data_IF_109482475147
#
_entry.id   IF_109482475147
#
_cell.length_a   1.000
_cell.length_b   1.000
_cell.length_c   1.000
_cell.angle_alpha   90.00
_cell.angle_beta   90.00
_cell.angle_gamma   90.00
#
_symmetry.space_group_name_H-M   'P 1'
#
loop_
_entity.id
_entity.type
_entity.pdbx_description
1 polymer ?
#
# COMPACT_ATOMS: atom_id res chain seq x y z
N UNK A 1 -22.52 -1.66 14.14
CA UNK A 1 -22.81 -0.41 12.68
C UNK A 1 -22.75 0.81 13.46
N UNK A 2 -23.48 1.20 14.91
CA UNK A 2 -23.40 2.03 15.59
C UNK A 2 -22.13 2.80 16.07
N UNK A 3 -21.23 1.93 16.76
CA UNK A 3 -20.05 2.06 17.17
C UNK A 3 -19.20 2.85 15.86
N UNK A 4 -18.64 2.28 15.12
CA UNK A 4 -17.74 2.62 13.86
C UNK A 4 -18.39 3.87 13.28
N UNK A 5 -19.48 4.07 13.15
CA UNK A 5 -20.01 5.67 13.11
C UNK A 5 -19.70 6.60 13.85
N UNK A 6 -20.02 6.27 15.35
CA UNK A 6 -19.75 6.98 16.46
C UNK A 6 -18.40 7.41 16.60
N UNK A 7 -17.21 6.43 16.06
CA UNK A 7 -15.70 6.44 16.52
C UNK A 7 -15.37 7.39 15.22
N UNK A 8 -15.77 7.21 14.03
CA UNK A 8 -15.34 8.00 12.46
C UNK A 8 -16.35 9.38 13.11
N UNK A 9 -16.99 9.88 13.64
CA UNK A 9 -17.68 11.31 14.06
C UNK A 9 -16.35 11.44 14.84
N UNK A 10 -16.04 11.06 16.39
CA UNK A 10 -15.60 11.60 17.12
C UNK A 10 -13.95 11.84 16.52
N UNK A 11 -13.75 11.09 15.58
CA UNK A 11 -11.88 11.28 14.93
C UNK A 11 -12.49 12.17 13.79
N UNK A 12 -13.79 12.91 13.37
CA UNK A 12 -13.59 13.56 12.48
C UNK A 12 -13.44 13.15 11.05
N UNK A 13 -13.75 12.00 10.80
CA UNK A 13 -14.04 10.95 9.79
C UNK A 13 -14.70 10.66 8.96
N UNK A 14 -14.85 10.07 7.95
CA UNK A 14 -15.73 9.13 7.52
C UNK A 14 -16.00 7.76 7.59
N UNK A 15 -16.61 7.00 7.52
CA UNK A 15 -16.18 5.35 8.16
C UNK A 15 -15.88 5.09 7.26
N UNK A 16 -15.66 4.84 6.19
CA UNK A 16 -14.31 4.02 4.75
C UNK A 16 -13.24 4.33 5.33
N UNK A 17 -12.82 6.05 5.63
CA UNK A 17 -11.89 6.22 5.61
C UNK A 17 -11.27 5.66 7.26
N UNK A 18 -12.23 5.57 8.22
CA UNK A 18 -11.55 5.01 10.02
C UNK A 18 -11.61 3.65 9.50
N UNK A 19 -12.42 2.77 8.46
CA UNK A 19 -12.43 1.17 7.92
C UNK A 19 -10.67 1.03 7.64
N UNK A 20 -10.50 1.86 6.81
CA UNK A 20 -9.12 1.87 5.56
C UNK A 20 -8.06 2.19 6.77
N UNK A 21 -8.16 2.96 7.73
CA UNK A 21 -7.01 3.26 8.88
C UNK A 21 -6.86 2.09 9.73
N UNK A 22 -8.20 1.58 10.04
CA UNK A 22 -8.05 0.26 10.97
C UNK A 22 -7.32 -1.26 10.18
N UNK A 23 -7.74 -0.79 8.75
CA UNK A 23 -7.66 -1.99 7.62
C UNK A 23 -5.69 -1.87 8.00
N UNK A 24 -5.32 -0.29 7.97
CA UNK A 24 -3.58 -0.24 7.76
C UNK A 24 -3.03 -0.48 8.95
N UNK A 25 -3.53 -0.28 10.62
CA UNK A 25 -3.17 -0.50 11.75
C UNK A 25 -3.25 -2.32 11.67
N UNK A 26 -3.98 -3.20 11.12
CA UNK A 26 -3.97 -4.26 11.29
C UNK A 26 -2.69 -4.95 10.33
N UNK A 27 -2.15 -4.10 9.41
CA UNK A 27 -0.96 -4.87 8.14
C UNK A 27 0.03 -4.94 9.22
N UNK A 28 0.36 -3.38 10.14
CA UNK A 28 2.06 -3.05 10.20
C UNK A 28 1.63 -2.12 11.69
N UNK A 29 0.47 -2.25 12.69
CA UNK A 29 0.47 -1.38 13.61
C UNK A 29 0.72 0.32 13.49
N UNK A 30 1.16 0.91 14.07
CA UNK A 30 1.63 2.44 14.21
C UNK A 30 2.35 2.74 12.69
N UNK A 31 3.40 2.08 11.77
CA UNK A 31 4.08 2.38 10.92
C UNK A 31 3.00 2.18 9.36
N UNK A 32 2.20 1.40 9.76
CA UNK A 32 1.35 0.93 8.81
C UNK A 32 0.26 1.98 8.88
N UNK A 33 -0.56 2.64 10.32
CA UNK A 33 -1.29 3.71 9.68
C UNK A 33 -0.16 5.00 8.83
N UNK A 34 0.84 5.19 9.82
CA UNK A 34 1.26 6.40 9.11
C UNK A 34 1.91 6.01 7.78
N UNK A 35 1.86 4.97 7.35
CA UNK A 35 2.06 5.04 5.74
C UNK A 35 0.63 5.31 5.47
N UNK A 36 0.08 4.71 5.61
CA UNK A 36 -1.33 5.08 4.83
C UNK A 36 -1.67 6.65 5.21
N UNK A 37 -1.61 7.30 5.79
CA UNK A 37 -1.74 8.98 6.68
C UNK A 37 -0.72 9.86 6.09
N UNK A 38 0.32 9.53 6.28
CA UNK A 38 1.75 10.63 5.73
C UNK A 38 2.84 10.03 4.86
N UNK A 39 2.00 10.58 3.87
CA UNK A 39 3.32 10.22 2.36
C UNK A 39 4.62 11.31 2.24
N UNK A 40 5.88 10.62 2.47
CA UNK A 40 7.00 11.42 2.75
C UNK A 40 7.97 11.47 1.08
N UNK A 41 8.91 11.94 1.26
CA UNK A 41 10.12 11.57 0.44
C UNK A 41 11.10 10.96 0.89
N UNK A 42 11.54 9.71 0.67
CA UNK A 42 12.82 8.91 1.16
C UNK A 42 13.94 9.47 0.41
N UNK A 43 15.03 9.51 1.16
CA UNK A 43 16.42 9.38 0.93
C UNK A 43 16.68 8.58 -0.08
N UNK A 44 17.58 8.18 -1.19
CA UNK A 44 18.20 8.03 -1.95
C UNK A 44 18.51 6.43 -1.38
N UNK A 45 18.36 5.50 -2.03
CA UNK A 45 18.15 4.02 -1.79
C UNK A 45 17.37 3.04 -1.58
N UNK A 46 17.18 2.65 -0.68
CA UNK A 46 15.83 1.43 -0.58
C UNK A 46 14.77 1.78 -1.84
N UNK A 47 14.32 2.81 -1.85
CA UNK A 47 13.05 3.23 -2.72
C UNK A 47 13.76 3.08 -4.02
N UNK A 48 15.16 3.64 -4.21
CA UNK A 48 15.41 3.99 -6.06
C UNK A 48 15.62 2.08 -6.88
N UNK A 49 16.22 1.63 -5.08
CA UNK A 49 16.54 0.00 -5.84
C UNK A 49 14.82 -0.89 -5.98
N UNK A 50 13.79 0.04 -5.71
CA UNK A 50 12.74 -1.14 -5.63
C UNK A 50 12.41 -1.27 -6.79
N UNK A 51 12.20 -0.35 -7.90
CA UNK A 51 11.51 -0.42 -9.34
C UNK A 51 12.66 -1.16 -10.05
N UNK A 52 13.75 -1.35 -10.27
CA UNK A 52 14.54 -3.10 -10.62
C UNK A 52 14.61 -4.45 -10.12
N UNK A 53 13.99 -4.15 -8.70
CA UNK A 53 13.87 -5.32 -8.54
C UNK A 53 11.98 -5.81 -8.84
N UNK A 54 11.58 -5.45 -8.91
CA UNK A 54 9.80 -4.91 -9.60
C UNK A 54 10.28 -5.76 -11.18
N UNK A 55 11.07 -5.01 -12.01
CA UNK A 55 11.22 -5.43 -13.21
C UNK A 55 11.87 -6.56 -13.29
N UNK A 56 13.23 -6.92 -12.42
CA UNK A 56 13.42 -7.85 -12.51
C UNK A 56 12.24 -9.44 -11.99
N UNK A 57 11.22 -9.20 -11.67
CA UNK A 57 10.51 -9.92 -11.21
C UNK A 57 8.91 -9.72 -12.39
N UNK A 58 9.77 -9.75 -13.49
CA UNK A 58 8.52 -9.33 -14.70
C UNK A 58 7.18 -8.67 -14.43
N UNK A 59 7.51 -7.56 -13.52
CA UNK A 59 6.16 -6.67 -13.56
C UNK A 59 6.65 -5.60 -14.24
N UNK A 60 5.65 -4.85 -14.21
CA UNK A 60 5.53 -3.28 -15.12
C UNK A 60 6.58 -2.31 -14.22
N UNK A 61 6.89 -1.35 -14.94
CA UNK A 61 7.47 -0.10 -14.38
C UNK A 61 6.40 1.16 -13.84
N UNK A 62 6.31 0.41 -12.25
CA UNK A 62 5.79 1.03 -11.31
C UNK A 62 6.07 2.95 -11.44
N UNK A 63 4.92 3.85 -11.47
CA UNK A 63 5.06 4.85 -11.58
C UNK A 63 5.14 5.51 -9.86
N UNK A 64 7.04 6.20 -9.47
CA UNK A 64 7.12 7.01 -8.42
C UNK A 64 6.15 8.34 -8.03
N UNK A 65 5.68 8.08 -6.78
CA UNK A 65 5.45 9.63 -6.01
C UNK A 65 5.35 9.42 -4.57
N UNK A 66 6.50 10.34 -3.71
CA UNK A 66 7.14 10.86 -2.86
C UNK A 66 7.72 8.68 -2.37
N UNK A 67 7.22 8.51 -1.23
CA UNK A 67 7.20 7.14 -0.86
C UNK A 67 6.36 5.89 -1.75
N UNK A 68 5.85 5.98 -2.66
CA UNK A 68 5.14 5.48 -3.43
C UNK A 68 5.25 4.87 -5.02
N UNK A 69 4.95 3.89 -5.01
CA UNK A 69 5.11 3.17 -6.27
C UNK A 69 3.41 2.06 -6.64
N UNK A 70 3.27 3.43 -7.92
CA UNK A 70 1.60 2.86 -8.52
C UNK A 70 1.74 2.03 -9.94
N UNK A 71 1.26 0.90 -9.68
CA UNK A 71 1.28 0.04 -10.68
C UNK A 71 0.46 1.17 -12.04
N UNK A 72 0.70 0.71 -13.76
CA UNK A 72 0.62 1.60 -14.34
C UNK A 72 -0.74 1.47 -14.78
N UNK A 73 -1.59 0.52 -14.30
CA UNK A 73 -3.06 0.05 -14.27
C UNK A 73 -3.48 0.60 -13.27
N UNK A 74 -3.53 1.25 -12.31
CA UNK A 74 -3.63 1.89 -10.98
C UNK A 74 -4.58 1.17 -10.41
N UNK A 75 -4.32 -0.38 -10.17
CA UNK A 75 -5.08 -1.27 -9.24
C UNK A 75 -4.42 -1.86 -8.02
N UNK A 76 -3.08 -1.15 -8.14
CA UNK A 76 -1.89 -1.51 -6.91
C UNK A 76 -1.06 -1.07 -7.24
N UNK A 77 -0.91 -0.13 -5.77
CA UNK A 77 0.19 0.53 -5.17
C UNK A 77 1.11 -0.15 -4.07
N UNK A 78 2.63 0.22 -4.12
CA UNK A 78 3.45 -0.35 -3.05
C UNK A 78 3.94 1.26 -2.00
N UNK A 79 3.72 1.63 -0.92
CA UNK A 79 4.20 2.20 -0.14
C UNK A 79 5.62 1.70 0.97
N UNK A 80 6.52 2.60 0.72
CA UNK A 80 7.40 1.96 1.78
C UNK A 80 7.20 3.00 2.92
N UNK A 81 7.04 2.35 4.26
CA UNK A 81 7.37 2.78 5.39
C UNK A 81 8.52 3.44 6.37
N UNK A 82 8.68 3.99 7.36
CA UNK A 82 10.06 5.02 7.51
C UNK A 82 10.58 3.65 7.80
N UNK A 83 10.57 2.60 8.80
CA UNK A 83 11.49 1.35 9.27
C UNK A 83 11.82 0.45 7.83
N UNK A 84 11.30 0.71 6.44
CA UNK A 84 11.86 -0.17 4.93
C UNK A 84 11.16 -0.93 4.80
N UNK A 85 10.23 -1.23 5.51
CA UNK A 85 9.13 -2.44 5.19
C UNK A 85 7.99 -1.75 4.20
N UNK A 86 7.88 -2.43 3.40
CA UNK A 86 7.10 -1.94 1.79
C UNK A 86 5.52 -2.68 2.02
N UNK A 87 4.42 -1.66 1.64
CA UNK A 87 3.13 -1.98 2.26
C UNK A 87 2.64 -2.12 0.88
N UNK A 88 1.95 -3.37 0.77
CA UNK A 88 1.17 -3.03 -0.51
C UNK A 88 -0.38 -2.80 0.07
N UNK A 89 -1.14 -2.39 -1.02
CA UNK A 89 -2.12 -1.52 -1.31
C UNK A 89 -2.99 -2.05 -2.90
N UNK A 90 -4.42 -2.05 -2.85
CA UNK A 90 -5.54 -2.23 -3.97
C UNK A 90 -5.99 -1.35 -3.90
N UNK A 91 -6.62 -0.88 -4.99
CA UNK A 91 -7.95 -0.21 -5.29
C UNK A 91 -8.58 -0.61 -6.59
N UNK A 92 -9.96 -0.29 -7.16
CA UNK A 92 -10.85 -0.44 -8.47
C UNK A 92 -9.47 0.78 -9.49
N UNK A 93 -9.51 0.03 -10.40
CA UNK A 93 -8.60 0.72 -11.62
C UNK A 93 -9.06 1.99 -11.60
N UNK A 94 -9.06 3.98 -11.79
CA UNK A 94 -9.57 4.43 -11.90
C UNK A 94 -10.18 5.32 -10.36
N UNK A 95 -9.90 4.63 -9.72
CA UNK A 95 -10.66 5.13 -7.98
C UNK A 95 -9.17 5.30 -7.48
N UNK A 96 -9.11 6.32 -6.27
CA UNK A 96 -7.79 6.79 -5.51
C UNK A 96 -8.41 6.06 -3.80
N UNK A 97 -9.39 5.09 -3.34
CA UNK A 97 -9.78 4.12 -2.43
C UNK A 97 -8.54 3.32 -2.16
N UNK A 98 -7.43 3.29 -2.08
CA UNK A 98 -6.30 2.04 -1.78
C UNK A 98 -6.69 1.54 -0.17
N UNK A 99 -6.59 0.60 -0.67
CA UNK A 99 -6.99 -0.62 0.90
C UNK A 99 -5.98 -1.56 1.35
N UNK A 100 -5.31 -1.40 2.29
CA UNK A 100 -4.53 -2.13 2.69
C UNK A 100 -4.27 -3.74 2.55
N UNK A 101 -3.36 -4.68 1.65
CA UNK A 101 -3.33 -5.58 1.86
C UNK A 101 -2.25 -6.46 2.09
N UNK A 102 -2.59 -7.62 2.01
CA UNK A 102 -1.16 -8.66 2.30
C UNK A 102 -0.23 -8.29 3.83
N UNK A 103 0.76 -8.78 4.27
CA UNK A 103 1.86 -9.16 4.77
C UNK A 103 3.02 -7.76 4.58
N UNK A 104 3.36 -7.05 5.24
CA UNK A 104 4.91 -6.19 5.01
C UNK A 104 5.70 -6.81 4.81
N UNK A 105 6.36 -6.27 3.85
CA UNK A 105 7.92 -6.74 3.66
C UNK A 105 9.18 -6.16 3.34
N UNK A 106 10.26 -6.59 3.53
CA UNK A 106 11.65 -5.77 3.14
C UNK A 106 12.14 -5.50 1.94
N UNK A 107 11.44 -6.58 0.88
CA UNK A 107 11.47 -7.10 -0.54
C UNK A 107 10.18 -6.27 -1.15
N UNK A 108 10.22 -5.23 -2.25
CA UNK A 108 8.68 -4.64 -2.70
C UNK A 108 8.36 -6.21 -3.63
N UNK A 109 8.93 -6.92 -3.87
CA UNK A 109 8.45 -8.04 -4.52
C UNK A 109 7.62 -8.86 -3.05
N UNK A 110 7.67 -9.65 -2.47
CA UNK A 110 6.96 -10.05 -1.31
C UNK A 110 6.26 -9.48 -0.53
N UNK A 111 6.05 -7.66 -0.75
CA UNK A 111 4.74 -7.38 -0.41
C UNK A 111 3.95 -7.35 -1.22
N UNK A 112 4.09 -7.91 -2.55
CA UNK A 112 3.24 -8.14 -3.68
C UNK A 112 2.68 -9.74 -3.55
N UNK A 113 4.01 -10.68 -3.48
CA UNK A 113 3.68 -12.06 -2.84
C UNK A 113 2.51 -12.59 -1.95
N UNK A 114 2.49 -11.50 -0.99
CA UNK A 114 1.99 -11.97 0.23
C UNK A 114 -0.24 -11.73 -0.21
N UNK A 115 -0.20 -10.81 -1.38
CA UNK A 115 -1.52 -10.53 -2.04
C UNK A 115 -2.40 -12.52 -2.36
N UNK A 116 -1.73 -13.50 -2.33
CA UNK A 116 -1.55 -14.56 -3.71
C UNK A 116 -1.69 -14.73 -4.94
N UNK A 117 -0.67 -13.35 -5.48
CA UNK A 117 -0.29 -12.73 -6.70
C UNK A 117 0.84 -13.64 -7.27
N UNK A 118 0.47 -14.83 -7.93
CA UNK A 118 0.71 -15.70 -8.86
C UNK A 118 -0.30 -16.12 -9.91
N UNK A 119 -1.77 -16.07 -8.95
CA UNK A 119 -2.99 -16.67 -10.26
C UNK A 119 -3.55 -15.12 -10.74
N UNK A 120 -3.36 -14.47 -10.09
CA UNK A 120 -3.98 -12.68 -10.91
C UNK A 120 -3.13 -12.08 -12.28
N UNK A 121 -1.58 -12.44 -12.41
CA UNK A 121 -1.26 -12.06 -13.07
C UNK A 121 -0.93 -13.05 -14.64
N UNK A 122 -1.62 -14.21 -14.62
CA UNK A 122 -1.70 -14.85 -15.65
C UNK A 122 -2.77 -14.61 -17.02
N UNK A 123 -3.54 -13.66 -16.21
CA UNK A 123 -4.51 -13.57 -17.44
C UNK A 123 -4.87 -12.16 -17.93
N UNK A 124 -3.73 -12.04 -18.99
CA UNK A 124 -4.68 -11.33 -20.16
C UNK A 124 -3.55 -11.62 -21.28
#
# INVERSE_FOLDING_TARGET
RALYSSLARAAGRGTSELARAVAAWRQGGLDGLAVLEEPWDPPAGRFDRARPLLLAADLPAFRPWRNHLTHPAAHLQLRLGRTGLWYAYESEPGRDDWWPRGTPDLDPVGALTGLGGTEALADT
#
